data_IF_421694575647
#
_entry.id   IF_421694575647
#
_cell.length_a   1.000
_cell.length_b   1.000
_cell.length_c   1.000
_cell.angle_alpha   90.00
_cell.angle_beta   90.00
_cell.angle_gamma   90.00
#
_symmetry.space_group_name_H-M   'P 1'
#
loop_
_entity.id
_entity.type
_entity.pdbx_description
1 polymer ?
#
# COMPACT_ATOMS: atom_id res chain seq x y z
N UNK A 1 -11.46 -27.03 18.86
CA UNK A 1 -10.86 -25.61 17.99
C UNK A 1 -11.51 -25.66 17.08
N UNK A 2 -12.18 -25.11 16.75
CA UNK A 2 -13.29 -24.83 15.79
C UNK A 2 -12.58 -24.16 14.38
N UNK A 3 -12.59 -24.84 13.13
CA UNK A 3 -12.20 -24.19 12.02
C UNK A 3 -12.89 -23.39 11.72
N UNK A 4 -14.18 -22.59 11.94
CA UNK A 4 -15.06 -21.87 11.77
C UNK A 4 -14.61 -20.04 11.94
N UNK A 5 -13.65 -20.13 13.01
CA UNK A 5 -13.07 -18.50 13.19
C UNK A 5 -11.73 -18.15 12.38
N UNK A 6 -11.52 -18.80 11.51
CA UNK A 6 -10.85 -17.86 10.22
C UNK A 6 -11.82 -17.57 9.50
N UNK A 7 -12.44 -17.12 9.40
CA UNK A 7 -13.46 -16.29 8.32
C UNK A 7 -13.81 -15.26 9.40
N UNK A 8 -12.65 -14.16 9.71
CA UNK A 8 -13.21 -13.01 10.10
C UNK A 8 -13.40 -12.40 8.24
N UNK A 9 -14.76 -11.80 8.39
CA UNK A 9 -14.73 -10.62 6.86
C UNK A 9 -13.74 -9.96 6.78
N UNK A 10 -13.40 -9.52 5.52
CA UNK A 10 -11.84 -9.31 5.47
C UNK A 10 -11.88 -7.84 6.05
N UNK A 11 -10.68 -8.00 7.45
CA UNK A 11 -11.01 -7.09 8.49
C UNK A 11 -10.48 -5.81 8.35
N UNK A 12 -11.42 -4.90 8.51
CA UNK A 12 -10.84 -3.72 8.75
C UNK A 12 -10.08 -3.28 9.89
N UNK A 13 -8.79 -2.98 9.65
CA UNK A 13 -7.76 -3.16 10.84
C UNK A 13 -8.15 -2.85 12.36
N UNK A 14 -7.00 -2.88 13.34
CA UNK A 14 -7.16 -3.15 14.62
C UNK A 14 -6.43 -1.38 14.93
N UNK A 15 -7.50 -0.95 15.92
CA UNK A 15 -7.16 0.39 16.21
C UNK A 15 -6.80 0.53 17.67
N UNK A 16 -5.49 0.60 18.42
CA UNK A 16 -4.73 0.64 20.07
C UNK A 16 -5.19 1.81 20.02
N UNK A 17 -5.52 2.50 21.16
CA UNK A 17 -5.97 3.58 22.18
C UNK A 17 -5.27 3.80 23.21
N UNK A 18 -4.31 4.55 23.30
CA UNK A 18 -3.60 4.49 24.68
C UNK A 18 -4.62 5.20 26.06
N UNK A 19 -4.43 4.24 27.00
CA UNK A 19 -5.67 4.73 28.34
C UNK A 19 -5.26 6.06 28.45
N UNK A 20 -4.19 6.31 28.86
CA UNK A 20 -3.61 8.10 29.58
C UNK A 20 -3.59 8.75 28.93
N UNK A 21 -4.12 8.76 27.74
CA UNK A 21 -4.06 9.73 26.70
C UNK A 21 -5.89 9.92 26.42
N UNK A 22 -6.53 8.70 26.45
CA UNK A 22 -7.94 8.99 26.32
C UNK A 22 -8.74 9.55 27.86
N UNK A 23 -8.26 9.26 28.77
CA UNK A 23 -8.08 9.65 30.33
C UNK A 23 -8.38 10.98 30.52
N UNK A 24 -7.71 11.87 29.47
CA UNK A 24 -7.89 13.47 29.52
C UNK A 24 -8.37 13.95 28.76
N UNK A 25 -9.51 13.11 27.48
CA UNK A 25 -9.85 13.63 26.99
C UNK A 25 -11.48 13.30 27.15
N UNK A 26 -12.38 14.56 26.55
CA UNK A 26 -14.25 14.36 26.92
C UNK A 26 -14.43 13.23 26.68
N UNK A 27 -14.95 12.94 27.20
CA UNK A 27 -16.22 11.34 27.06
C UNK A 27 -16.94 11.43 25.70
N UNK A 28 -17.46 12.50 25.75
CA UNK A 28 -18.37 12.69 23.84
C UNK A 28 -17.02 12.52 22.79
N UNK A 29 -16.49 12.96 23.18
CA UNK A 29 -15.06 12.87 21.64
C UNK A 29 -14.75 11.24 21.55
N UNK A 30 -14.34 10.81 22.98
CA UNK A 30 -14.29 8.94 23.06
C UNK A 30 -15.27 8.51 22.37
N UNK A 31 -16.70 9.04 22.84
CA UNK A 31 -17.21 7.75 22.37
C UNK A 31 -18.03 8.21 20.76
N UNK A 32 -17.52 9.90 19.96
CA UNK A 32 -17.07 9.04 18.25
C UNK A 32 -15.94 8.42 17.81
N UNK A 33 -15.05 8.59 18.40
CA UNK A 33 -14.01 8.00 18.07
C UNK A 33 -14.40 6.55 18.17
N UNK A 34 -14.97 5.81 19.16
CA UNK A 34 -15.45 4.50 19.11
C UNK A 34 -16.28 4.55 17.87
N UNK A 35 -17.70 5.01 17.90
CA UNK A 35 -18.63 5.09 17.07
C UNK A 35 -17.78 5.36 15.33
N UNK A 36 -17.17 6.27 15.19
CA UNK A 36 -16.34 6.05 13.87
C UNK A 36 -15.45 5.09 13.60
N UNK A 37 -14.95 4.34 14.42
CA UNK A 37 -13.95 3.32 14.14
C UNK A 37 -14.86 2.16 13.90
N UNK A 38 -16.06 1.86 14.57
CA UNK A 38 -17.23 0.91 14.60
C UNK A 38 -17.87 0.79 13.31
N UNK A 39 -17.97 2.14 12.88
CA UNK A 39 -18.50 2.50 11.39
C UNK A 39 -17.82 2.03 10.40
N UNK A 40 -16.58 1.91 10.66
CA UNK A 40 -15.20 1.89 9.46
C UNK A 40 -14.45 0.51 9.55
N UNK A 41 -15.67 -0.41 10.39
CA UNK A 41 -15.66 -1.84 10.63
C UNK A 41 -13.93 -1.89 11.45
N UNK A 42 -13.11 -1.10 12.44
CA UNK A 42 -12.06 -0.72 12.65
C UNK A 42 -12.55 -1.60 14.32
N UNK A 43 -11.75 -2.33 14.69
CA UNK A 43 -11.65 -2.59 16.22
C UNK A 43 -10.88 -1.84 17.20
N UNK A 44 -11.90 -1.77 18.40
CA UNK A 44 -10.69 -0.43 19.01
C UNK A 44 -10.17 -1.39 20.05
N UNK A 45 -9.05 -1.43 20.49
CA UNK A 45 -8.44 -1.51 22.20
C UNK A 45 -7.64 -0.74 22.81
N UNK A 46 -8.42 -0.76 23.82
CA UNK A 46 -7.45 0.27 25.31
C UNK A 46 -6.72 -0.46 25.58
N UNK A 47 -5.34 0.12 25.51
CA UNK A 47 -3.85 -0.64 26.17
C UNK A 47 -2.68 0.92 26.22
N UNK A 48 -2.31 0.53 27.45
CA UNK A 48 -0.91 1.28 27.83
C UNK A 48 0.36 1.76 27.00
N UNK A 49 -0.07 1.91 25.79
CA UNK A 49 0.83 2.17 24.62
C UNK A 49 1.96 3.64 24.57
N UNK A 50 2.92 3.68 24.08
CA UNK A 50 3.86 5.31 24.14
C UNK A 50 3.12 5.99 23.27
N UNK A 51 2.73 5.57 22.20
CA UNK A 51 1.43 6.51 20.97
C UNK A 51 0.59 6.55 21.92
N UNK A 52 -0.50 7.79 20.95
CA UNK A 52 -2.06 8.17 21.34
C UNK A 52 -2.88 7.25 20.61
N UNK A 53 -2.65 6.58 19.11
CA UNK A 53 -3.25 5.26 18.57
C UNK A 53 -1.80 4.61 18.11
N UNK A 54 -2.12 2.80 17.73
CA UNK A 54 -1.66 2.52 16.88
C UNK A 54 -2.64 2.03 15.92
N UNK A 55 -2.28 2.33 14.66
CA UNK A 55 -3.83 1.47 13.84
C UNK A 55 -2.43 -0.37 13.01
N UNK A 56 -3.31 -1.15 13.05
CA UNK A 56 -2.53 -2.30 12.37
C UNK A 56 -3.56 -3.28 10.95
N UNK A 57 -3.50 -2.10 10.17
CA UNK A 57 -4.15 -2.56 8.73
C UNK A 57 -3.59 -3.71 7.95
N UNK A 58 -3.79 -4.66 7.85
CA UNK A 58 -2.98 -5.98 7.03
C UNK A 58 -1.56 -5.99 7.26
N UNK A 59 -0.93 -6.34 8.62
CA UNK A 59 0.49 -6.01 8.82
C UNK A 59 1.29 -5.16 8.44
N UNK A 60 0.59 -4.15 8.65
CA UNK A 60 1.09 -2.78 8.85
C UNK A 60 1.02 -1.71 9.85
N UNK A 61 1.92 -1.45 10.71
CA UNK A 61 1.51 -0.85 12.17
C UNK A 61 1.85 0.46 12.06
N UNK A 62 0.80 1.43 12.17
CA UNK A 62 1.14 2.86 11.84
C UNK A 62 0.94 3.94 13.29
N UNK A 63 1.66 4.34 13.99
CA UNK A 63 1.55 5.03 14.89
C UNK A 63 1.19 6.41 14.64
N UNK A 64 0.56 7.09 15.54
CA UNK A 64 -0.08 8.41 16.21
C UNK A 64 -0.14 9.14 17.41
N UNK A 65 0.88 10.14 17.46
CA UNK A 65 0.90 11.31 18.74
C UNK A 65 -0.42 12.21 18.47
N UNK A 66 -1.58 12.29 18.73
CA UNK A 66 -3.06 13.17 18.56
C UNK A 66 -3.04 14.12 19.61
N UNK A 67 -2.68 15.94 19.94
CA UNK A 67 -2.92 16.62 20.01
C UNK A 67 -3.94 17.27 19.75
N UNK A 68 -4.89 17.18 20.62
CA UNK A 68 -6.33 17.69 20.71
C UNK A 68 -6.42 19.72 21.08
N UNK A 69 -5.45 19.74 21.50
CA UNK A 69 -5.34 21.40 22.09
C UNK A 69 -3.89 21.39 22.08
N UNK A 70 -3.43 22.31 20.92
CA UNK A 70 -2.37 22.88 21.03
C UNK A 70 -1.74 23.95 21.70
N UNK A 71 -1.22 23.76 22.60
CA UNK A 71 0.07 25.03 23.94
C UNK A 71 0.78 25.09 23.54
N UNK A 72 1.74 26.42 23.37
CA UNK A 72 3.29 26.43 22.66
C UNK A 72 3.98 26.13 23.89
N UNK A 73 3.22 26.12 25.14
CA UNK A 73 4.28 26.05 26.80
C UNK A 73 4.36 24.47 26.46
N UNK A 74 3.58 23.86 25.76
CA UNK A 74 3.96 21.94 25.72
C UNK A 74 4.77 21.82 24.37
N UNK A 75 5.13 22.78 23.98
CA UNK A 75 5.57 22.33 22.64
C UNK A 75 7.00 20.93 22.58
N UNK A 76 7.90 21.71 23.51
CA UNK A 76 9.02 20.83 23.82
C UNK A 76 8.47 19.59 24.05
N UNK A 77 7.65 19.38 25.09
CA UNK A 77 6.95 18.17 25.37
C UNK A 77 6.39 17.20 24.48
N UNK A 78 5.66 17.52 23.22
CA UNK A 78 5.30 17.13 22.13
C UNK A 78 5.91 16.80 21.41
N UNK A 79 7.41 17.91 20.91
CA UNK A 79 8.50 17.15 19.94
C UNK A 79 9.33 16.14 20.67
N UNK A 80 9.25 16.43 21.84
CA UNK A 80 10.82 15.55 22.34
C UNK A 80 9.68 14.28 22.77
N UNK A 81 8.80 13.63 22.51
CA UNK A 81 7.91 12.65 22.53
C UNK A 81 7.82 12.17 21.28
N UNK A 82 7.55 12.90 20.66
CA UNK A 82 7.86 12.34 19.26
C UNK A 82 8.95 11.89 18.04
N UNK A 83 10.33 12.82 18.71
CA UNK A 83 11.67 12.15 18.25
C UNK A 83 12.03 10.99 18.92
N UNK A 84 11.63 10.59 20.21
CA UNK A 84 11.70 9.38 21.27
C UNK A 84 10.54 8.39 20.16
N UNK A 85 9.42 8.67 19.62
CA UNK A 85 8.62 7.85 18.78
C UNK A 85 9.26 7.01 18.15
N UNK A 86 9.74 8.32 16.86
CA UNK A 86 10.96 8.32 15.62
C UNK A 86 11.22 6.97 15.34
N UNK A 87 12.14 6.84 16.58
CA UNK A 87 12.82 5.51 16.76
C UNK A 87 12.86 4.44 16.81
N UNK A 88 11.18 4.45 17.01
CA UNK A 88 10.84 2.88 17.49
C UNK A 88 9.82 2.80 15.97
N UNK A 89 8.70 3.33 15.81
CA UNK A 89 8.13 3.33 14.71
C UNK A 89 8.72 4.14 12.81
N UNK A 90 8.79 2.83 12.14
CA UNK A 90 8.62 3.49 10.82
C UNK A 90 7.56 4.18 10.27
N UNK A 91 6.70 4.10 10.69
CA UNK A 91 5.24 5.40 10.44
C UNK A 91 4.92 5.67 11.97
N UNK A 92 5.39 7.12 11.84
CA UNK A 92 5.20 7.99 12.64
C UNK A 92 3.95 9.53 12.38
N UNK A 93 3.08 9.78 12.62
CA UNK A 93 2.28 10.80 12.40
C UNK A 93 1.95 11.44 13.87
N UNK A 94 2.20 12.87 13.69
CA UNK A 94 1.78 14.07 14.71
C UNK A 94 0.55 14.84 13.86
N UNK A 95 -0.45 14.33 14.92
CA UNK A 95 -1.98 15.65 14.27
C UNK A 95 -2.37 16.56 15.69
N UNK A 96 -2.60 17.78 14.97
CA UNK A 96 -2.15 18.03 15.84
C UNK A 96 -3.77 19.48 15.04
N UNK A 97 -4.54 19.80 16.70
CA UNK A 97 -5.52 20.18 16.99
C UNK A 97 -5.45 22.10 16.64
N UNK A 98 -5.21 23.04 15.76
CA UNK A 98 -5.06 24.35 15.92
C UNK A 98 -6.25 24.92 15.24
N UNK A 99 -7.69 25.19 15.80
CA UNK A 99 -8.37 26.21 15.37
C UNK A 99 -8.47 27.08 15.24
N UNK A 100 -7.48 28.36 15.44
CA UNK A 100 -7.63 29.67 15.34
C UNK A 100 -6.17 29.79 14.42
N UNK A 101 -5.71 31.41 13.90
CA UNK A 101 -5.14 31.25 13.39
C UNK A 101 -3.72 31.54 14.11
N UNK A 102 -3.89 32.20 15.67
CA UNK A 102 -3.40 32.20 16.53
C UNK A 102 -2.04 31.23 16.85
N UNK A 103 -2.99 30.15 16.96
CA UNK A 103 -2.78 28.68 17.41
C UNK A 103 -1.59 27.96 16.44
N UNK A 104 -2.18 28.31 15.51
CA UNK A 104 -1.69 27.89 13.79
C UNK A 104 0.02 28.47 14.19
N UNK A 105 -0.24 29.96 14.32
CA UNK A 105 1.04 31.21 14.03
C UNK A 105 2.24 30.09 15.28
N UNK A 106 1.19 30.11 16.26
CA UNK A 106 2.19 29.30 17.38
C UNK A 106 2.81 28.37 17.17
N UNK A 107 1.95 27.31 16.40
CA UNK A 107 2.78 25.68 16.14
C UNK A 107 3.49 26.09 15.09
N UNK A 108 3.52 26.98 13.99
CA UNK A 108 4.60 27.49 12.74
C UNK A 108 5.72 27.27 13.87
N UNK A 109 5.44 28.62 14.20
CA UNK A 109 7.18 28.90 15.70
C UNK A 109 7.79 27.83 15.74
N UNK A 110 6.80 26.56 16.55
CA UNK A 110 7.28 26.09 17.35
C UNK A 110 7.97 24.68 16.18
N UNK A 111 6.92 24.38 15.07
CA UNK A 111 8.02 23.62 14.29
C UNK A 111 8.92 23.77 13.89
N UNK A 112 8.68 25.20 12.97
CA UNK A 112 10.45 25.84 12.81
C UNK A 112 11.24 25.41 13.99
N UNK A 113 11.10 26.09 14.98
CA UNK A 113 12.23 25.96 16.33
C UNK A 113 12.64 24.97 16.67
N UNK A 114 11.79 23.81 16.61
CA UNK A 114 11.97 22.26 16.86
C UNK A 114 12.54 21.14 15.78
N UNK A 115 12.31 21.69 14.46
CA UNK A 115 12.08 20.74 13.06
C UNK A 115 13.49 21.38 12.37
N UNK A 116 14.94 21.06 12.49
CA UNK A 116 16.11 21.45 12.04
C UNK A 116 16.42 20.17 11.04
N UNK A 117 15.77 19.18 10.70
CA UNK A 117 16.52 18.02 9.94
C UNK A 117 15.08 17.97 9.22
N UNK A 118 14.76 18.09 7.94
CA UNK A 118 13.37 17.30 7.35
C UNK A 118 13.73 16.52 7.28
N UNK A 119 12.53 14.97 7.70
CA UNK A 119 12.59 14.14 7.15
C UNK A 119 11.60 13.14 7.90
N UNK A 120 10.87 13.38 8.12
CA UNK A 120 9.65 12.66 8.98
C UNK A 120 9.45 12.64 10.85
N UNK A 121 8.25 12.63 10.98
CA UNK A 121 6.98 12.21 11.02
C UNK A 121 6.24 13.91 10.25
N UNK A 122 5.43 13.22 9.43
CA UNK A 122 4.54 14.12 8.63
C UNK A 122 3.43 14.64 9.78
N UNK A 123 3.84 16.22 10.23
CA UNK A 123 3.00 16.89 11.10
C UNK A 123 1.73 16.93 10.28
N UNK A 124 0.57 16.83 11.17
CA UNK A 124 -1.34 17.13 10.15
C UNK A 124 -1.65 18.37 11.12
N UNK A 125 -1.82 19.01 11.16
CA UNK A 125 -2.65 20.08 11.48
C UNK A 125 -4.15 20.23 11.47
N UNK A 126 -4.52 20.39 11.88
CA UNK A 126 -6.43 20.28 11.86
C UNK A 126 -7.12 20.93 12.52
N UNK A 127 -8.21 21.89 12.26
CA UNK A 127 -9.03 22.74 12.73
C UNK A 127 -9.43 22.39 13.81
N UNK A 128 -10.26 21.05 13.58
CA UNK A 128 -11.05 20.09 14.95
C UNK A 128 -10.31 18.71 15.31
N UNK A 129 -10.83 18.46 16.26
CA UNK A 129 -9.88 17.42 16.65
C UNK A 129 -11.07 15.91 16.15
N UNK A 130 -12.64 16.19 15.92
CA UNK A 130 -13.19 15.05 14.84
C UNK A 130 -12.39 14.75 13.54
N UNK A 131 -12.50 15.92 12.85
CA UNK A 131 -11.46 16.08 11.46
C UNK A 131 -10.44 15.26 11.48
N UNK A 132 -9.29 16.10 12.75
CA UNK A 132 -7.81 14.96 13.04
C UNK A 132 -7.98 13.49 13.27
N UNK A 133 -9.22 12.90 13.74
CA UNK A 133 -9.52 11.65 14.04
C UNK A 133 -9.46 11.28 12.68
N UNK A 134 -10.27 12.17 11.92
CA UNK A 134 -10.79 10.92 10.37
C UNK A 134 -9.66 11.23 9.29
N UNK A 135 -8.89 11.83 9.87
CA UNK A 135 -7.22 11.83 9.30
C UNK A 135 -6.99 11.06 9.30
N UNK A 136 -6.27 10.46 10.98
CA UNK A 136 -5.75 9.32 11.12
C UNK A 136 -6.17 7.86 10.76
N UNK A 137 -7.45 8.03 10.35
CA UNK A 137 -8.02 6.45 10.06
C UNK A 137 -8.04 6.44 7.95
N UNK A 138 -7.75 7.70 7.86
CA UNK A 138 -7.63 7.89 6.31
C UNK A 138 -6.01 7.71 6.35
N UNK A 139 -5.29 8.38 6.74
CA UNK A 139 -3.83 7.75 6.84
C UNK A 139 -3.04 6.59 7.03
N UNK A 140 -3.63 6.13 8.15
CA UNK A 140 -3.89 4.53 8.14
C UNK A 140 -4.27 3.47 7.02
N UNK A 141 -5.32 3.74 6.58
CA UNK A 141 -5.91 3.25 5.74
C UNK A 141 -5.58 3.14 4.14
N UNK A 142 -4.98 4.19 4.01
CA UNK A 142 -3.87 4.54 2.61
C UNK A 142 -3.07 3.40 3.35
N UNK A 143 -2.15 3.85 3.75
CA UNK A 143 -0.51 3.19 4.39
C UNK A 143 -0.97 1.56 4.19
N UNK A 144 -1.87 0.97 4.90
CA UNK A 144 -2.13 -0.07 4.64
C UNK A 144 -2.48 -0.96 3.55
N UNK A 145 -3.39 -0.58 2.54
CA UNK A 145 -3.44 -0.44 1.25
C UNK A 145 -2.51 -0.38 0.25
N UNK A 146 -1.87 0.62 0.25
CA UNK A 146 -0.20 0.20 -0.47
C UNK A 146 0.52 -0.85 -0.07
N UNK A 147 0.66 -0.99 1.02
CA UNK A 147 1.62 -2.53 1.76
C UNK A 147 1.15 -3.61 0.71
N UNK A 148 -0.55 -3.51 0.86
CA UNK A 148 -0.95 -4.89 0.04
C UNK A 148 -0.91 -4.49 -1.40
N UNK A 149 -0.88 -3.47 -2.12
CA UNK A 149 -0.50 -3.20 -3.20
C UNK A 149 0.92 -4.22 -3.87
N UNK A 150 1.80 -3.26 -3.20
CA UNK A 150 3.24 -3.83 -3.11
C UNK A 150 3.72 -4.83 -2.84
N UNK A 151 3.03 -5.54 -1.85
CA UNK A 151 3.04 -6.85 -1.92
C UNK A 151 2.78 -7.64 -2.98
N UNK A 152 1.25 -7.36 -3.47
CA UNK A 152 0.87 -8.12 -4.56
C UNK A 152 1.81 -8.00 -6.26
N UNK A 153 2.36 -7.06 -6.41
CA UNK A 153 3.00 -6.45 -6.99
C UNK A 153 4.43 -7.25 -7.01
N UNK A 154 5.21 -7.39 -6.04
CA UNK A 154 6.04 -8.15 -5.75
C UNK A 154 5.70 -9.45 -5.50
N UNK A 155 4.79 -10.22 -5.57
CA UNK A 155 4.41 -11.66 -5.85
C UNK A 155 3.91 -12.04 -7.35
N UNK A 156 3.35 -11.11 -7.83
CA UNK A 156 3.55 -10.72 -9.83
C UNK A 156 5.19 -11.09 -10.06
N UNK A 157 5.62 -10.11 -9.79
CA UNK A 157 6.82 -9.99 -10.11
C UNK A 157 7.59 -11.12 -9.77
N UNK A 158 8.19 -12.05 -8.71
CA UNK A 158 8.21 -12.96 -8.41
C UNK A 158 7.67 -14.69 -9.35
N UNK A 159 6.37 -14.32 -9.39
CA UNK A 159 5.85 -15.37 -10.12
C UNK A 159 6.29 -15.30 -11.98
N UNK A 160 6.53 -14.00 -12.10
CA UNK A 160 7.17 -13.73 -13.52
C UNK A 160 8.92 -14.44 -13.47
N UNK A 161 9.59 -14.13 -12.68
CA UNK A 161 10.74 -14.55 -12.73
C UNK A 161 10.96 -15.90 -12.13
N UNK A 162 10.01 -16.50 -11.30
CA UNK A 162 9.77 -17.94 -11.21
C UNK A 162 10.00 -18.79 -12.43
N UNK A 163 9.00 -18.33 -13.37
CA UNK A 163 8.23 -19.14 -14.37
C UNK A 163 9.32 -18.39 -15.62
N UNK A 164 10.11 -17.23 -15.51
CA UNK A 164 11.40 -17.18 -16.04
C UNK A 164 12.53 -18.04 -15.97
N UNK A 165 12.83 -19.07 -14.59
CA UNK A 165 14.10 -19.72 -14.53
C UNK A 165 14.07 -20.81 -15.92
N UNK A 166 15.26 -21.37 -16.00
CA UNK A 166 15.76 -22.25 -16.72
C UNK A 166 15.39 -23.44 -16.50
N UNK A 167 15.39 -23.76 -15.10
CA UNK A 167 14.80 -25.53 -14.45
C UNK A 167 13.43 -25.40 -14.77
N UNK A 168 11.93 -24.09 -14.48
CA UNK A 168 10.66 -24.08 -14.62
C UNK A 168 10.87 -24.37 -16.70
N UNK A 169 11.22 -23.50 -17.18
CA UNK A 169 11.36 -23.52 -18.60
C UNK A 169 11.23 -25.15 -19.53
N UNK A 170 12.81 -25.88 -18.89
CA UNK A 170 12.48 -27.05 -19.29
C UNK A 170 11.97 -28.19 -18.38
N UNK A 171 11.01 -28.21 -17.57
CA UNK A 171 10.31 -29.02 -17.01
C UNK A 171 8.96 -28.93 -17.82
N UNK A 172 8.30 -27.14 -18.07
CA UNK A 172 7.26 -26.96 -19.00
C UNK A 172 7.75 -28.15 -20.34
N UNK A 173 8.90 -27.34 -21.05
CA UNK A 173 8.86 -27.72 -22.50
C UNK A 173 8.98 -29.56 -22.54
N UNK A 174 9.76 -29.99 -21.32
CA UNK A 174 10.32 -31.12 -21.88
C UNK A 174 8.69 -32.40 -21.30
N UNK A 175 8.00 -31.31 -20.80
CA UNK A 175 6.66 -32.07 -20.71
C UNK A 175 5.46 -32.42 -21.52
N UNK A 176 5.93 -31.59 -22.97
CA UNK A 176 5.50 -32.31 -24.17
C UNK A 176 6.47 -33.58 -25.01
N UNK A 177 5.22 -34.72 -25.12
CA UNK A 177 5.67 -35.49 -25.25
C UNK A 177 6.83 -35.80 -26.87
N UNK A 178 7.94 -36.42 -26.69
CA UNK A 178 9.39 -36.50 -27.54
C UNK A 178 9.46 -35.19 -27.06
N UNK A 179 10.10 -34.31 -26.91
CA UNK A 179 10.83 -33.31 -26.44
C UNK A 179 11.78 -33.75 -25.54
N UNK A 180 13.11 -33.75 -25.24
CA UNK A 180 14.04 -33.93 -24.36
C UNK A 180 14.88 -32.28 -23.92
N UNK A 181 15.56 -32.96 -23.02
CA UNK A 181 16.57 -31.56 -22.53
C UNK A 181 17.18 -30.67 -23.39
N UNK A 182 17.66 -31.80 -24.53
CA UNK A 182 18.60 -31.01 -25.46
C UNK A 182 17.62 -29.82 -26.64
N UNK A 183 16.31 -30.78 -26.79
CA UNK A 183 15.03 -30.25 -27.51
C UNK A 183 14.79 -28.93 -27.07
N UNK A 184 14.75 -29.02 -25.83
CA UNK A 184 14.06 -27.71 -24.97
C UNK A 184 15.16 -26.94 -24.94
N UNK A 185 16.46 -27.14 -24.84
CA UNK A 185 17.55 -26.21 -24.64
C UNK A 185 17.48 -25.06 -26.41
N UNK A 186 17.59 -26.08 -27.58
CA UNK A 186 17.40 -25.56 -28.72
C UNK A 186 16.19 -24.72 -28.45
N UNK A 187 15.02 -25.13 -28.32
CA UNK A 187 13.73 -23.97 -27.82
C UNK A 187 13.85 -22.75 -27.26
N UNK A 188 15.04 -22.75 -26.39
CA UNK A 188 15.48 -21.71 -24.97
C UNK A 188 16.39 -20.57 -25.85
N UNK A 189 17.31 -21.27 -26.82
CA UNK A 189 18.09 -20.33 -27.16
C UNK A 189 17.58 -19.98 -28.66
N UNK A 190 16.68 -20.12 -29.19
CA UNK A 190 16.22 -19.80 -30.93
C UNK A 190 14.99 -19.16 -31.03
N UNK A 191 13.97 -19.25 -29.74
CA UNK A 191 12.88 -18.99 -29.78
C UNK A 191 12.81 -18.18 -28.32
N UNK A 192 12.98 -18.37 -27.59
CA UNK A 192 12.87 -17.77 -26.09
C UNK A 192 12.43 -18.40 -24.79
N UNK A 193 10.81 -17.56 -25.21
CA UNK A 193 10.19 -17.87 -23.96
C UNK A 193 9.27 -18.72 -24.39
N UNK A 194 8.40 -19.68 -23.07
CA UNK A 194 7.26 -20.67 -23.40
C UNK A 194 6.08 -19.97 -24.06
N UNK A 195 6.09 -19.02 -23.84
CA UNK A 195 4.68 -18.27 -24.73
C UNK A 195 4.78 -17.88 -26.22
N UNK A 196 6.47 -17.81 -26.25
CA UNK A 196 6.78 -17.13 -27.67
C UNK A 196 6.87 -18.75 -28.37
N UNK A 197 7.30 -19.57 -27.98
CA UNK A 197 6.91 -21.37 -28.30
C UNK A 197 5.82 -21.35 -28.59
N UNK A 198 4.97 -21.38 -27.69
CA UNK A 198 3.75 -21.74 -27.54
C UNK A 198 2.86 -20.68 -29.07
N UNK A 199 3.30 -19.55 -28.98
CA UNK A 199 2.47 -19.22 -30.20
C UNK A 199 3.58 -19.06 -31.75
N UNK A 200 4.88 -19.66 -31.88
CA UNK A 200 5.56 -20.15 -32.93
C UNK A 200 4.92 -21.07 -33.87
N UNK A 201 4.94 -20.58 -35.10
CA UNK A 201 4.16 -21.51 -36.32
C UNK A 201 5.57 -22.58 -36.59
N UNK A 202 4.94 -24.02 -36.99
CA UNK A 202 5.80 -25.26 -37.53
C UNK A 202 6.85 -24.77 -38.21
N UNK A 203 6.49 -23.70 -39.24
CA UNK A 203 7.37 -23.51 -40.46
C UNK A 203 8.57 -22.40 -39.52
N UNK A 204 8.09 -21.54 -38.69
CA UNK A 204 9.21 -20.85 -37.55
C UNK A 204 10.42 -21.69 -36.56
N UNK A 205 9.36 -22.58 -36.23
CA UNK A 205 10.05 -23.67 -35.57
C UNK A 205 11.24 -24.47 -36.13
N UNK A 206 10.81 -25.10 -37.27
CA UNK A 206 12.21 -25.99 -38.11
C UNK A 206 13.31 -25.23 -38.76
N UNK A 207 12.91 -23.95 -38.86
CA UNK A 207 13.70 -22.32 -39.50
C UNK A 207 14.38 -22.29 -38.00
N UNK A 208 14.07 -21.97 -37.22
CA UNK A 208 14.84 -21.70 -36.33
C UNK A 208 15.58 -22.61 -35.23
N UNK A 209 15.44 -23.88 -35.19
CA UNK A 209 15.69 -25.04 -34.31
C UNK A 209 16.45 -25.99 -35.57
N UNK A 210 17.24 -27.21 -34.88
CA UNK A 210 17.25 -28.49 -35.16
C UNK A 210 16.39 -29.66 -35.32
N UNK A 211 15.18 -29.20 -34.77
CA UNK A 211 13.99 -30.26 -34.43
C UNK A 211 13.32 -31.02 -35.78
N UNK A 212 13.13 -32.17 -35.40
CA UNK A 212 12.34 -33.08 -36.54
C UNK A 212 11.20 -32.53 -36.52
N UNK A 213 10.40 -32.53 -37.91
CA UNK A 213 9.34 -32.43 -38.45
C UNK A 213 8.25 -32.85 -37.15
N UNK A 214 8.52 -34.25 -36.78
CA UNK A 214 7.66 -34.64 -36.03
C UNK A 214 7.29 -33.91 -34.62
N UNK A 215 8.84 -33.27 -34.04
CA UNK A 215 9.10 -33.21 -32.78
C UNK A 215 7.71 -31.20 -33.11
N UNK A 216 8.46 -30.59 -34.03
CA UNK A 216 7.93 -29.50 -34.29
C UNK A 216 6.21 -29.46 -34.72
N UNK A 217 5.78 -30.63 -35.35
CA UNK A 217 4.43 -30.86 -35.12
C UNK A 217 3.96 -31.23 -34.02
N UNK A 218 4.41 -31.94 -33.17
CA UNK A 218 3.95 -32.21 -31.55
C UNK A 218 3.85 -31.00 -30.64
N UNK A 219 4.71 -30.33 -30.77
CA UNK A 219 5.35 -29.14 -30.30
C UNK A 219 3.39 -27.99 -30.33
N UNK A 220 3.18 -27.66 -31.75
CA UNK A 220 2.29 -27.08 -31.83
C UNK A 220 1.14 -27.58 -32.36
N UNK A 221 0.98 -28.64 -31.73
CA UNK A 221 -0.32 -29.28 -31.84
C UNK A 221 -0.76 -29.40 -30.07
N UNK A 222 0.76 -29.69 -29.31
CA UNK A 222 0.60 -29.46 -27.90
C UNK A 222 0.13 -27.97 -27.26
N UNK A 223 0.55 -27.41 -27.80
CA UNK A 223 0.47 -26.03 -27.74
C UNK A 223 -0.44 -25.18 -28.47
N UNK A 224 -1.48 -25.84 -29.29
CA UNK A 224 -3.01 -25.71 -29.44
C UNK A 224 -3.55 -26.20 -28.60
N UNK A 225 -3.74 -27.09 -27.88
CA UNK A 225 -4.29 -27.68 -27.06
C UNK A 225 -4.16 -27.04 -25.49
N UNK A 226 -2.75 -26.95 -25.55
CA UNK A 226 -2.49 -25.92 -23.98
C UNK A 226 -3.00 -24.34 -24.17
N UNK A 227 -3.10 -23.91 -25.42
CA UNK A 227 -3.71 -22.51 -25.72
C UNK A 227 -5.45 -22.16 -24.85
N UNK A 228 -5.87 -23.51 -25.12
CA UNK A 228 -7.24 -23.62 -24.65
C UNK A 228 -7.16 -23.39 -22.95
N UNK A 229 -6.42 -23.99 -22.63
CA UNK A 229 -6.12 -23.80 -21.18
C UNK A 229 -5.45 -22.52 -20.43
N UNK A 230 -4.52 -22.07 -21.10
CA UNK A 230 -3.71 -21.25 -21.00
C UNK A 230 -4.73 -19.77 -20.75
N UNK A 231 -5.61 -19.89 -21.98
CA UNK A 231 -7.07 -18.74 -22.35
C UNK A 231 -7.97 -19.10 -21.19
N UNK A 232 -8.48 -20.55 -20.63
CA UNK A 232 -9.01 -20.46 -19.45
C UNK A 232 -8.61 -19.93 -18.15
N UNK A 233 -7.32 -20.25 -18.16
CA UNK A 233 -6.16 -19.29 -16.95
C UNK A 233 -6.50 -17.72 -17.03
N UNK A 234 -5.98 -17.37 -18.44
CA UNK A 234 -6.30 -15.79 -18.02
C UNK A 234 -7.73 -15.09 -18.26
N UNK A 235 -8.85 -16.17 -18.86
CA UNK A 235 -10.23 -16.04 -18.94
C UNK A 235 -10.89 -15.39 -17.19
N UNK A 236 -10.23 -16.66 -16.18
CA UNK A 236 -10.21 -16.43 -14.99
C UNK A 236 -9.47 -15.25 -14.64
N UNK A 237 -8.54 -15.07 -15.18
CA UNK A 237 -7.49 -13.72 -14.35
C UNK A 237 -8.06 -12.26 -14.79
N UNK A 238 -8.59 -12.12 -16.36
CA UNK A 238 -9.19 -11.29 -16.77
C UNK A 238 -10.71 -10.88 -16.29
N UNK A 239 -11.41 -12.13 -15.80
CA UNK A 239 -12.85 -11.37 -15.01
C UNK A 239 -12.67 -11.27 -13.62
N UNK A 240 -11.51 -11.31 -12.80
CA UNK A 240 -10.52 -10.26 -11.59
C UNK A 240 -10.68 -9.32 -12.06
N UNK A 241 -9.92 -8.85 -13.10
CA UNK A 241 -9.56 -7.88 -13.49
C UNK A 241 -10.71 -6.27 -13.95
N UNK A 242 -11.86 -7.38 -14.62
CA UNK A 242 -12.99 -6.61 -14.85
C UNK A 242 -13.74 -6.38 -13.50
N UNK A 243 -13.87 -6.84 -12.26
CA UNK A 243 -14.20 -6.25 -11.37
C UNK A 243 -13.47 -4.87 -10.77
N UNK A 244 -12.09 -4.53 -11.05
CA UNK A 244 -11.46 -3.49 -10.64
C UNK A 244 -12.00 -2.08 -11.45
N UNK A 245 -12.14 -2.50 -12.80
CA UNK A 245 -12.74 -1.07 -13.76
C UNK A 245 -14.10 -1.11 -13.69
N UNK A 246 -15.16 -1.21 -12.58
CA UNK A 246 -16.45 -1.02 -11.92
C UNK A 246 -15.48 -0.23 -10.71
N UNK A 247 -15.08 -0.79 -9.73
CA UNK A 247 -13.82 0.25 -8.39
C UNK A 247 -13.38 1.37 -8.91
N UNK A 248 -12.39 1.51 -10.43
CA UNK A 248 -11.36 3.15 -10.73
C UNK A 248 -12.77 4.13 -10.95
N UNK A 249 -13.98 3.87 -11.64
CA UNK A 249 -15.04 4.72 -12.17
C UNK A 249 -15.69 5.75 -11.62
N UNK A 250 -14.75 5.52 -9.60
CA UNK A 250 -15.37 6.36 -8.94
C UNK A 250 -14.77 6.96 -8.27
N UNK A 251 -13.39 7.24 -8.87
CA UNK A 251 -12.39 7.98 -8.86
C UNK A 251 -11.63 9.10 -9.33
N UNK A 252 -12.90 9.27 -10.30
CA UNK A 252 -12.74 10.56 -11.10
C UNK A 252 -12.69 12.03 -10.90
N UNK A 253 -13.28 12.14 -9.66
CA UNK A 253 -13.85 13.74 -9.13
C UNK A 253 -13.61 14.06 -7.73
N UNK A 254 -12.20 13.74 -7.67
CA UNK A 254 -11.29 15.04 -6.82
C UNK A 254 -10.19 15.48 -7.15
N UNK A 255 -10.29 16.57 -7.47
CA UNK A 255 -9.21 17.74 -8.28
C UNK A 255 -7.89 18.07 -7.06
N UNK A 256 -6.95 17.79 -7.69
CA UNK A 256 -5.80 18.19 -7.22
C UNK A 256 -5.61 19.47 -6.19
N UNK A 257 -5.47 19.89 -4.78
CA UNK A 257 -5.33 21.09 -4.25
C UNK A 257 -4.03 21.55 -4.32
N UNK A 258 -3.94 22.32 -4.81
CA UNK A 258 -2.51 23.06 -5.35
C UNK A 258 -2.51 23.98 -4.16
N UNK A 259 -1.11 24.10 -3.69
CA UNK A 259 -1.02 24.87 -3.07
C UNK A 259 -0.51 26.23 -3.38
N UNK A 260 -1.35 27.45 -2.64
CA UNK A 260 -1.40 29.03 -2.84
C UNK A 260 -0.21 29.37 -2.39
N UNK A 261 0.97 29.26 -3.00
CA UNK A 261 1.92 30.08 -2.23
C UNK A 261 1.54 31.65 -2.87
N UNK A 262 1.58 32.15 -1.31
CA UNK A 262 1.13 33.78 -1.46
C UNK A 262 2.45 34.01 -1.11
N UNK A 263 2.94 34.96 -2.26
CA UNK A 263 3.73 35.72 -2.73
C UNK A 263 3.69 37.10 -1.82
N UNK A 264 4.60 37.62 -0.52
CA UNK A 264 4.31 39.09 -0.32
C UNK A 264 5.64 39.77 -1.17
N UNK A 265 5.24 40.66 -1.99
CA UNK A 265 6.01 41.37 -2.44
C UNK A 265 6.33 42.72 -1.24
N UNK A 266 8.13 42.63 -1.54
CA UNK A 266 8.69 43.63 -1.01
C UNK A 266 8.24 44.64 -1.39
N UNK A 267 7.54 45.89 -0.58
CA UNK A 267 7.49 47.51 -0.72
C UNK A 267 6.87 47.87 0.33
N UNK A 268 7.77 49.12 0.93
CA UNK A 268 7.05 50.39 1.78
C UNK A 268 6.59 50.16 3.16
N UNK A 269 7.31 50.08 4.17
CA UNK A 269 7.31 51.18 5.00
C UNK A 269 8.13 51.26 5.86
N UNK A 270 9.15 52.98 4.88
CA UNK A 270 10.38 53.61 5.86
C UNK A 270 8.83 54.70 7.02
N UNK A 271 9.09 54.19 7.93
CA UNK A 271 9.22 55.79 8.59
C UNK A 271 9.07 55.60 9.95
N UNK A 272 9.38 55.88 10.76
CA UNK A 272 10.13 56.32 12.15
C UNK A 272 10.64 54.88 13.15
#
# INVERSE_FOLDING_TARGET
MNLADLASAPGSGVCMMNTSWRDEQHPSFIHFISSFLSANSYRLNFLPIAPDFIFNNGGLSVAFIFVTNWNCDHASAVFGRMEKLRRQFGHLYVVVSVPTMEQNDSFNRSYFKYAVELGAPTFVPVRDPEMGFEKIVKIAHARGVCKRQDAVSMMKLEREQAVQRMDCFLKVVTSIPGIDNHDANALAQAIGSVEDIAKASKGFILESTDLSMDKAEMIVRSCFILNFSLKLVNIVSGAVDGLKKDAESSEENSEPITYVQTQYTTSDVILQ
#
